data_IF_097830063977
#
_entry.id   IF_097830063977
#
_cell.length_a   1.000
_cell.length_b   1.000
_cell.length_c   1.000
_cell.angle_alpha   90.00
_cell.angle_beta   90.00
_cell.angle_gamma   90.00
#
_symmetry.space_group_name_H-M   'P 1'
#
loop_
_entity.id
_entity.type
_entity.pdbx_description
1 polymer ?
#
# COMPACT_ATOMS: atom_id res chain seq x y z
N UNK A 1 13.33 -2.19 -16.59
CA UNK A 1 13.32 -1.46 -15.94
C UNK A 1 12.37 -1.91 -14.60
N UNK A 2 13.58 -2.08 -13.24
CA UNK A 2 12.66 -1.99 -12.39
C UNK A 2 12.18 -1.06 -11.72
N UNK A 3 10.94 -0.81 -10.78
CA UNK A 3 10.43 0.07 -10.35
C UNK A 3 10.87 0.94 -9.09
N UNK A 4 11.89 0.15 -8.64
CA UNK A 4 12.43 -0.23 -7.29
C UNK A 4 13.31 1.12 -7.09
N UNK A 5 13.67 2.32 -8.24
CA UNK A 5 15.11 3.17 -7.19
C UNK A 5 14.63 4.37 -7.37
N UNK A 6 13.27 4.06 -7.47
CA UNK A 6 13.02 5.81 -6.82
C UNK A 6 11.78 5.82 -5.74
N UNK A 7 11.84 4.95 -4.77
CA UNK A 7 10.88 5.65 -3.47
C UNK A 7 10.93 6.97 -2.71
N UNK A 8 9.74 7.23 -3.03
CA UNK A 8 9.58 8.49 -2.51
C UNK A 8 10.24 8.94 -0.68
N UNK A 9 11.47 9.55 -0.18
CA UNK A 9 11.37 9.23 1.17
C UNK A 9 10.13 9.55 2.26
N UNK A 10 9.03 10.43 1.36
CA UNK A 10 7.64 10.24 2.74
C UNK A 10 6.81 9.28 2.06
N UNK A 11 6.67 8.58 1.32
CA UNK A 11 6.23 7.41 0.81
C UNK A 11 6.71 6.41 1.74
N UNK A 12 8.40 6.03 1.72
CA UNK A 12 9.17 4.99 2.81
C UNK A 12 8.70 5.23 4.32
N UNK A 13 9.13 6.65 4.54
CA UNK A 13 8.64 6.85 5.80
C UNK A 13 6.93 6.70 6.69
N UNK A 14 6.11 7.06 5.84
CA UNK A 14 4.55 6.99 5.94
C UNK A 14 4.59 5.34 5.99
N UNK A 15 5.04 4.25 5.08
CA UNK A 15 4.85 3.54 5.24
C UNK A 15 5.46 2.22 6.54
N UNK A 16 6.51 3.07 6.60
CA UNK A 16 7.08 2.46 7.94
C UNK A 16 6.45 2.81 9.32
N UNK A 17 6.03 3.81 9.08
CA UNK A 17 4.54 4.52 10.13
C UNK A 17 3.39 3.53 10.39
N UNK A 18 2.72 3.55 9.11
CA UNK A 18 1.85 2.51 9.00
C UNK A 18 1.79 0.91 9.12
N UNK A 19 2.82 0.58 9.34
CA UNK A 19 3.38 -0.71 9.27
C UNK A 19 3.42 -1.02 10.96
N UNK A 20 4.09 -0.24 11.66
CA UNK A 20 4.02 0.15 13.19
C UNK A 20 2.81 0.56 13.28
N UNK A 21 1.83 1.16 13.15
CA UNK A 21 -0.03 1.55 13.80
C UNK A 21 -0.35 -0.09 13.59
N UNK A 22 -0.45 -0.67 12.59
CA UNK A 22 -0.79 -2.16 12.61
C UNK A 22 -0.20 -3.23 13.43
N UNK A 23 0.75 -3.00 13.54
CA UNK A 23 1.40 -4.09 14.55
C UNK A 23 1.13 -3.84 15.68
N UNK A 24 0.69 -2.88 16.10
CA UNK A 24 -0.09 -2.25 17.38
C UNK A 24 -1.22 -2.43 17.63
N UNK A 25 -1.83 -2.50 16.70
CA UNK A 25 -3.31 -2.70 16.30
C UNK A 25 -3.58 -4.81 16.49
N UNK A 26 -2.12 -5.04 16.73
CA UNK A 26 -2.48 -6.79 16.17
C UNK A 26 -2.32 -7.41 15.26
N UNK A 27 -2.20 -6.72 14.31
CA UNK A 27 -1.37 -7.28 13.06
C UNK A 27 -0.49 -8.09 12.45
N UNK A 28 -0.39 -9.01 11.77
CA UNK A 28 0.99 -9.81 11.13
C UNK A 28 1.20 -8.77 10.26
N UNK A 29 2.25 -7.74 9.55
CA UNK A 29 2.53 -6.86 8.69
C UNK A 29 3.85 -7.52 7.99
N UNK A 30 2.89 -7.52 6.16
CA UNK A 30 4.49 -7.58 5.52
C UNK A 30 4.60 -6.52 4.56
N UNK A 31 5.63 -5.68 4.31
CA UNK A 31 6.13 -4.91 3.70
C UNK A 31 6.43 -5.28 2.27
N UNK A 32 6.29 -4.57 1.59
CA UNK A 32 6.64 -4.83 0.02
C UNK A 32 6.37 -6.31 -0.32
N UNK A 33 5.54 -7.38 -0.36
CA UNK A 33 4.36 -8.38 -0.43
C UNK A 33 5.20 -8.81 -1.55
N UNK A 34 6.18 -10.18 -1.98
CA UNK A 34 6.23 -10.94 -3.32
C UNK A 34 4.63 -10.97 -3.65
N UNK A 35 4.83 -10.79 -4.89
CA UNK A 35 3.70 -11.42 -5.96
C UNK A 35 3.04 -12.94 -5.64
N UNK A 36 4.09 -13.60 -5.88
CA UNK A 36 4.14 -15.07 -5.38
C UNK A 36 3.64 -15.58 -4.28
N UNK A 37 3.47 -14.74 -3.26
CA UNK A 37 2.64 -15.02 -1.89
C UNK A 37 1.48 -13.93 -1.61
N UNK A 38 0.75 -13.51 -2.90
CA UNK A 38 -0.34 -13.10 -3.18
C UNK A 38 -1.42 -13.92 -4.00
N UNK A 39 -2.32 -13.65 -3.28
CA UNK A 39 -3.67 -14.33 -4.37
C UNK A 39 -3.33 -13.67 -5.56
N UNK A 40 -3.54 -15.15 -6.38
CA UNK A 40 -3.47 -14.71 -8.13
C UNK A 40 -4.18 -13.76 -8.65
N UNK A 41 -5.62 -12.94 -8.09
CA UNK A 41 -5.92 -12.05 -9.30
C UNK A 41 -5.05 -10.40 -7.68
N UNK A 42 -4.33 -10.68 -7.42
CA UNK A 42 -3.13 -9.19 -6.93
C UNK A 42 -1.93 -9.85 -7.38
N UNK A 43 -1.44 -10.91 -7.80
CA UNK A 43 0.07 -11.35 -8.32
C UNK A 43 0.52 -10.10 -9.69
N UNK A 44 -0.39 -9.67 -10.39
CA UNK A 44 0.54 -8.42 -10.72
C UNK A 44 0.36 -6.99 -10.46
N UNK A 45 -0.38 -6.88 -8.89
CA UNK A 45 -0.58 -5.36 -8.09
C UNK A 45 0.95 -5.30 -7.74
N UNK A 46 1.30 -4.14 -7.67
CA UNK A 46 2.26 -3.81 -6.44
C UNK A 46 1.66 -3.28 -5.47
N UNK A 47 1.71 -3.88 -4.58
CA UNK A 47 1.41 -3.52 -3.11
C UNK A 47 2.71 -2.89 -2.49
N UNK A 48 2.76 -2.10 -1.10
CA UNK A 48 3.63 -1.89 -0.34
C UNK A 48 3.93 -2.02 1.15
N UNK A 49 2.36 -2.86 1.56
CA UNK A 49 1.83 -3.29 2.68
C UNK A 49 0.65 -4.35 2.39
N UNK A 50 0.74 -5.05 3.17
CA UNK A 50 -0.02 -5.95 3.45
C UNK A 50 -0.32 -6.07 5.13
N UNK A 51 -1.12 -6.07 5.53
CA UNK A 51 -1.60 -5.93 7.28
C UNK A 51 -2.60 -7.36 7.62
N UNK A 52 -2.04 -8.32 8.22
CA UNK A 52 -3.18 -9.13 8.60
C UNK A 52 -3.68 -9.34 9.85
N UNK A 53 -4.67 -9.70 10.10
CA UNK A 53 -5.76 -10.48 11.66
C UNK A 53 -6.18 -11.35 10.92
N UNK A 54 -6.50 -11.70 12.41
CA UNK A 54 -7.67 -13.18 12.47
C UNK A 54 -8.79 -12.76 11.56
N UNK A 55 -9.27 -11.51 11.04
CA UNK A 55 -10.89 -11.10 10.30
C UNK A 55 -10.47 -10.29 9.20
N UNK A 56 -9.68 -10.27 9.16
CA UNK A 56 -9.38 -8.84 7.85
C UNK A 56 -7.91 -9.37 7.41
N UNK A 57 -8.02 -8.82 5.96
CA UNK A 57 -6.50 -8.30 5.47
C UNK A 57 -6.85 -6.66 4.74
N UNK A 58 -5.60 -5.96 5.61
CA UNK A 58 -5.45 -4.84 4.87
C UNK A 58 -4.89 -4.63 3.92
N UNK A 59 -4.35 -4.49 2.45
CA UNK A 59 -3.95 -4.55 1.28
C UNK A 59 -3.47 -2.94 1.44
N UNK A 60 -2.64 -1.96 1.38
CA UNK A 60 -2.08 -0.96 1.33
C UNK A 60 -1.63 -0.49 0.16
N UNK A 61 -1.31 0.84 -0.60
CA UNK A 61 -0.50 1.78 -1.11
C UNK A 61 -0.32 2.87 -0.96
N UNK A 62 1.14 3.29 -0.72
CA UNK A 62 1.53 4.86 -0.01
C UNK A 62 1.84 5.73 -0.78
N UNK A 63 1.13 6.70 -1.43
CA UNK A 63 1.42 7.83 -2.35
C UNK A 63 2.01 9.11 -1.44
N UNK A 64 2.61 9.94 -3.36
CA UNK A 64 2.10 11.63 -2.56
C UNK A 64 1.45 12.04 -3.52
N UNK A 65 0.92 13.11 -3.14
CA UNK A 65 0.04 13.81 -4.59
C UNK A 65 0.64 13.59 -5.71
N UNK A 66 1.82 13.78 -5.63
CA UNK A 66 2.97 13.95 -7.35
C UNK A 66 2.65 12.96 -7.89
N UNK A 67 3.50 11.70 -6.86
CA UNK A 67 3.04 9.92 -7.51
C UNK A 67 1.52 9.70 -7.54
N UNK A 68 0.55 10.33 -6.93
CA UNK A 68 -0.85 10.03 -7.25
C UNK A 68 -0.95 10.29 -8.59
N UNK A 69 -1.28 11.92 -9.16
CA UNK A 69 -1.40 12.44 -10.71
C UNK A 69 -0.15 11.66 -11.88
N UNK A 70 0.86 11.48 -11.20
CA UNK A 70 1.45 10.91 -12.54
C UNK A 70 1.12 9.96 -13.66
N UNK A 71 1.11 8.46 -12.80
CA UNK A 71 0.78 7.22 -12.66
C UNK A 71 -0.01 6.23 -12.46
N UNK A 72 -0.85 7.36 -11.38
CA UNK A 72 -1.31 6.23 -10.35
C UNK A 72 -2.85 5.11 -10.32
N UNK A 73 -4.19 6.19 -11.41
CA UNK A 73 -5.35 6.18 -11.09
C UNK A 73 -5.70 4.87 -11.85
N UNK A 74 -5.27 4.23 -12.93
CA UNK A 74 -5.13 2.61 -13.57
C UNK A 74 -4.78 2.12 -12.43
N UNK A 75 -3.45 1.76 -12.29
CA UNK A 75 -3.24 0.86 -11.00
C UNK A 75 -4.03 1.03 -10.37
N UNK A 76 -4.15 2.01 -9.12
CA UNK A 76 -5.27 2.76 -8.06
C UNK A 76 -7.00 1.32 -8.59
N UNK A 77 -7.17 1.76 -9.36
CA UNK A 77 -8.70 0.87 -9.71
C UNK A 77 -8.57 -0.69 -9.89
N UNK A 78 -7.29 -1.06 -10.61
CA UNK A 78 -6.84 -2.13 -11.07
C UNK A 78 -7.02 -3.00 -9.67
N UNK A 79 -5.86 -2.90 -8.53
CA UNK A 79 -5.96 -2.99 -7.01
C UNK A 79 -7.53 -2.93 -6.65
N UNK A 80 -8.21 -1.54 -6.66
CA UNK A 80 -9.39 -2.09 -5.71
C UNK A 80 -9.91 -2.73 -6.16
N UNK A 81 -10.79 -3.16 -7.62
CA UNK A 81 -11.33 -4.10 -8.36
C UNK A 81 -10.63 -5.48 -7.66
N UNK A 82 -9.74 -5.95 -7.82
CA UNK A 82 -9.07 -7.24 -7.41
C UNK A 82 -9.09 -7.47 -5.99
N UNK A 83 -9.09 -6.47 -5.10
CA UNK A 83 -8.93 -6.83 -3.68
C UNK A 83 -10.21 -7.31 -3.34
N UNK A 84 -11.46 -6.17 -3.95
CA UNK A 84 -12.88 -6.43 -3.62
C UNK A 84 -13.64 -7.80 -4.53
N UNK A 85 -12.68 -8.41 -4.97
CA UNK A 85 -13.06 -9.77 -5.30
C UNK A 85 -12.59 -10.94 -3.88
N UNK A 86 -11.88 -10.90 -3.07
CA UNK A 86 -11.40 -11.14 -1.97
C UNK A 86 -12.44 -11.19 -0.60
N UNK A 87 -12.82 -12.17 0.04
CA UNK A 87 -13.56 -11.97 1.06
C UNK A 87 -12.55 -11.33 2.37
N UNK A 88 -13.18 -10.48 3.16
CA UNK A 88 -11.96 -10.25 3.99
C UNK A 88 -11.18 -9.53 3.99
N UNK A 89 -10.97 -9.18 2.36
CA UNK A 89 -9.79 -8.07 2.25
C UNK A 89 -10.09 -6.56 2.11
N UNK A 90 -9.50 -5.45 2.39
CA UNK A 90 -9.85 -4.16 2.32
C UNK A 90 -8.36 -3.73 1.53
N UNK A 91 -8.65 -2.92 0.61
CA UNK A 91 -7.96 -1.99 -0.33
C UNK A 91 -8.09 -0.49 0.62
N UNK A 92 -6.77 -0.29 1.00
CA UNK A 92 -6.45 1.61 2.00
C UNK A 92 -5.34 2.19 0.73
N UNK A 93 -5.79 3.39 0.13
CA UNK A 93 -4.87 4.28 -0.13
C UNK A 93 -4.33 5.48 0.57
N UNK A 94 -3.24 5.50 1.32
CA UNK A 94 -2.76 6.24 1.83
C UNK A 94 -1.74 7.54 1.30
N UNK A 95 -2.38 8.50 1.03
CA UNK A 95 -2.21 9.96 0.95
C UNK A 95 -0.98 10.70 1.82
N UNK A 96 0.32 10.92 1.46
CA UNK A 96 1.12 11.83 2.29
C UNK A 96 1.88 12.84 1.56
N UNK A 97 1.79 13.89 2.41
CA UNK A 97 2.84 14.97 1.71
C UNK A 97 3.45 15.56 2.55
N UNK A 98 4.80 16.38 2.01
CA UNK A 98 5.26 17.33 2.69
C UNK A 98 4.72 18.39 4.05
N UNK A 99 4.67 18.19 5.10
CA UNK A 99 3.95 19.78 5.95
C UNK A 99 4.73 20.51 5.75
N UNK A 100 3.87 21.43 4.78
CA UNK A 100 4.23 22.91 4.59
C UNK A 100 4.73 23.70 6.24
N UNK A 101 5.95 24.06 6.26
CA UNK A 101 6.14 24.86 7.02
C UNK A 101 5.16 25.83 7.12
N UNK A 102 4.26 26.19 7.81
CA UNK A 102 3.69 27.54 8.35
C UNK A 102 4.71 28.51 8.51
N UNK A 103 5.23 29.33 7.81
CA UNK A 103 6.05 30.74 7.75
C UNK A 103 5.19 31.54 8.47
#
# INVERSE_FOLDING_TARGET
MSYQDNQNPLEYRRLLKLAKEYREQGYSVTINPSSEKLPKVLADCSLDLIAVNDNKVVAAKVRTRQNLSCNGSEDLRRISKSVQQLPGWEFELVVTNSRRKAS
#
